data_IF_575205514941
#
_entry.id   IF_575205514941
#
_cell.length_a   1.000
_cell.length_b   1.000
_cell.length_c   1.000
_cell.angle_alpha   90.00
_cell.angle_beta   90.00
_cell.angle_gamma   90.00
#
_symmetry.space_group_name_H-M   'P 1'
#
loop_
_entity.id
_entity.type
_entity.pdbx_description
1 polymer ?
#
# COMPACT_ATOMS: atom_id res chain seq x y z
N UNK A 1 -4.43 0.97 23.71
CA UNK A 1 -3.94 -0.01 22.50
C UNK A 1 -2.79 0.04 21.71
N UNK A 2 -1.73 0.94 21.45
CA UNK A 2 -0.56 1.07 21.04
C UNK A 2 0.31 -0.37 21.77
N UNK A 3 0.24 -0.65 23.77
CA UNK A 3 1.73 -0.92 23.79
C UNK A 3 1.63 -2.34 23.85
N UNK A 4 0.22 -2.80 22.88
CA UNK A 4 0.86 -4.31 22.75
C UNK A 4 1.09 -4.76 21.02
N UNK A 5 1.73 -3.77 20.42
CA UNK A 5 2.56 -3.87 18.76
C UNK A 5 4.00 -3.89 19.19
N UNK A 6 4.23 -5.52 19.06
CA UNK A 6 5.38 -5.58 19.09
C UNK A 6 5.93 -5.78 17.44
N UNK A 7 5.70 -5.54 16.63
CA UNK A 7 5.43 -5.42 15.10
C UNK A 7 6.03 -3.77 15.03
N UNK A 8 6.00 -2.96 15.31
CA UNK A 8 5.97 -1.33 15.13
C UNK A 8 5.19 -1.14 14.14
N UNK A 9 3.87 -1.52 13.63
CA UNK A 9 2.83 -0.86 12.17
C UNK A 9 2.16 -0.34 12.88
N UNK A 10 1.78 -0.44 14.10
CA UNK A 10 0.94 1.11 14.45
C UNK A 10 1.46 2.06 14.16
N UNK A 11 2.48 2.38 14.90
CA UNK A 11 3.22 3.84 15.31
C UNK A 11 3.52 4.17 13.55
N UNK A 12 3.87 3.16 13.25
CA UNK A 12 4.04 2.95 11.09
C UNK A 12 2.97 3.82 10.61
N UNK A 13 2.18 2.74 10.80
CA UNK A 13 0.53 3.14 10.01
C UNK A 13 0.08 4.69 10.61
N UNK A 14 -0.26 4.93 11.77
CA UNK A 14 -0.17 6.28 12.18
C UNK A 14 0.27 7.40 11.71
N UNK A 15 1.77 7.00 11.69
CA UNK A 15 2.86 8.22 10.66
C UNK A 15 2.34 8.45 9.40
N UNK A 16 2.17 7.54 9.02
CA UNK A 16 1.72 7.67 7.18
C UNK A 16 0.29 7.91 7.20
N UNK A 17 -1.06 7.61 7.85
CA UNK A 17 -2.10 8.02 7.61
C UNK A 17 -2.13 10.05 8.27
N UNK A 18 -1.23 10.18 9.07
CA UNK A 18 -0.83 11.83 9.25
C UNK A 18 -0.67 12.51 8.14
N UNK A 19 0.44 11.88 7.11
CA UNK A 19 0.15 12.92 5.69
C UNK A 19 -0.24 12.12 4.59
N UNK A 20 -1.23 10.96 5.06
CA UNK A 20 -2.13 10.40 3.97
C UNK A 20 -3.66 10.94 4.36
N UNK A 21 -3.85 12.20 3.07
CA UNK A 21 -5.32 12.34 2.96
C UNK A 21 -6.51 11.41 2.74
N UNK A 22 -6.94 10.64 3.03
CA UNK A 22 -7.93 9.69 3.13
C UNK A 22 -8.91 10.58 2.03
N UNK A 23 -8.99 10.73 0.17
CA UNK A 23 -9.49 10.90 -0.52
C UNK A 23 -10.81 10.34 -1.03
N UNK A 24 -11.61 10.55 0.01
CA UNK A 24 -12.60 10.15 0.55
C UNK A 24 -13.44 10.84 -1.24
N UNK A 25 -13.77 10.80 -2.27
CA UNK A 25 -13.83 11.24 -3.39
C UNK A 25 -12.75 11.15 -4.68
N UNK A 26 -11.65 11.03 -4.49
CA UNK A 26 -10.22 10.85 -5.18
C UNK A 26 -11.14 10.02 -6.42
N UNK A 27 -11.41 9.96 -7.72
CA UNK A 27 -11.28 9.01 -8.80
C UNK A 27 -9.78 8.95 -9.32
N UNK A 28 -9.85 7.33 -9.21
CA UNK A 28 -8.79 7.01 -9.96
C UNK A 28 -8.91 6.05 -11.15
N UNK A 29 -9.43 6.73 -12.32
CA UNK A 29 -9.32 5.65 -13.46
C UNK A 29 -9.05 4.63 -13.85
N UNK A 30 -7.83 3.83 -12.92
CA UNK A 30 -8.25 2.89 -13.08
C UNK A 30 -7.62 1.92 -11.90
N UNK A 31 -8.76 2.49 -11.41
CA UNK A 31 -8.73 2.31 -9.58
C UNK A 31 -8.97 0.26 -9.62
N UNK A 32 -9.50 0.04 -10.91
CA UNK A 32 -9.90 -2.09 -10.64
C UNK A 32 -8.43 -2.58 -10.85
N UNK A 33 -7.17 -1.95 -11.58
CA UNK A 33 -5.98 -2.32 -11.79
C UNK A 33 -4.94 -2.24 -10.73
N UNK A 34 -5.23 -1.03 -10.22
CA UNK A 34 -4.82 -0.82 -9.07
C UNK A 34 -5.10 -1.70 -7.69
N UNK A 35 -6.64 -1.71 -7.56
CA UNK A 35 -6.99 -2.57 -6.29
C UNK A 35 -6.66 -4.23 -6.55
N UNK A 36 -6.54 -4.88 -8.22
CA UNK A 36 -5.84 -6.08 -8.11
C UNK A 36 -4.53 -6.52 -7.32
N UNK A 37 -3.69 -5.32 -7.04
CA UNK A 37 -2.03 -5.43 -7.19
C UNK A 37 -2.10 -5.04 -5.44
N UNK A 38 -2.83 -4.61 -4.94
CA UNK A 38 -2.99 -4.10 -3.51
C UNK A 38 -2.73 -5.72 -2.12
N UNK A 39 -4.02 -6.51 -2.47
CA UNK A 39 -3.66 -7.65 -1.64
C UNK A 39 -2.65 -8.49 -1.54
N UNK A 40 -1.28 -7.84 -2.93
CA UNK A 40 0.18 -8.63 -2.79
C UNK A 40 1.04 -8.10 -1.93
N UNK A 41 0.37 -7.18 -0.79
CA UNK A 41 1.43 -6.67 -0.23
C UNK A 41 1.31 -7.26 1.41
N UNK A 42 -0.01 -7.82 1.47
CA UNK A 42 -0.55 -8.67 2.63
C UNK A 42 -0.22 -9.81 2.65
N UNK A 43 0.14 -10.78 1.23
CA UNK A 43 0.35 -11.74 0.67
C UNK A 43 2.23 -11.99 1.39
N UNK A 44 2.54 -10.83 0.77
CA UNK A 44 4.01 -11.01 0.94
C UNK A 44 4.82 -10.79 2.25
N UNK A 45 3.78 -9.70 2.74
CA UNK A 45 4.55 -9.41 4.10
C UNK A 45 4.02 -10.62 5.17
N UNK A 46 3.00 -10.74 5.25
CA UNK A 46 2.35 -11.64 6.18
C UNK A 46 2.22 -13.09 5.85
N UNK A 47 2.18 -13.48 5.06
CA UNK A 47 2.37 -15.49 4.61
C UNK A 47 3.82 -14.79 4.55
N UNK A 48 4.57 -14.69 3.70
CA UNK A 48 6.29 -14.89 3.55
C UNK A 48 7.03 -13.81 4.17
N UNK A 49 6.95 -13.10 4.91
CA UNK A 49 7.29 -12.44 5.84
C UNK A 49 8.65 -12.03 5.18
N UNK A 50 8.26 -11.23 4.04
CA UNK A 50 9.27 -10.17 3.06
C UNK A 50 9.41 -9.42 3.97
N UNK A 51 10.44 -8.88 3.56
CA UNK A 51 10.77 -6.87 4.18
C UNK A 51 9.94 -6.06 3.65
N UNK A 52 8.75 -5.42 4.62
CA UNK A 52 8.42 -4.19 4.23
C UNK A 52 8.15 -3.32 3.50
N UNK A 53 9.47 -2.75 3.75
CA UNK A 53 10.02 -1.64 2.91
C UNK A 53 9.99 -1.61 1.46
N UNK A 54 10.73 -2.96 1.04
CA UNK A 54 11.15 -3.70 -0.47
C UNK A 54 9.83 -3.77 -0.85
N UNK A 55 9.22 -4.23 -0.31
CA UNK A 55 7.79 -4.61 -0.35
C UNK A 55 6.85 -3.75 -0.97
N UNK A 56 6.24 -2.58 0.04
CA UNK A 56 5.43 -1.28 -0.26
C UNK A 56 6.49 -0.61 -1.56
N UNK A 57 7.81 -0.90 -1.90
CA UNK A 57 8.77 0.12 -2.81
C UNK A 57 8.54 -0.17 -4.05
N UNK A 58 8.19 -1.61 -4.25
CA UNK A 58 8.14 -2.91 -5.29
C UNK A 58 6.56 -2.50 -5.65
N UNK A 59 5.40 -2.63 -5.04
CA UNK A 59 3.76 -2.36 -5.04
C UNK A 59 3.88 -0.95 -5.56
N UNK A 60 4.26 0.40 -4.70
CA UNK A 60 4.14 1.39 -5.52
C UNK A 60 4.79 1.65 -7.09
N UNK A 61 5.82 1.11 -7.28
CA UNK A 61 6.50 1.00 -8.35
C UNK A 61 5.50 0.37 -9.69
N UNK A 62 4.79 -0.78 -9.36
CA UNK A 62 3.38 -1.34 -10.26
C UNK A 62 2.50 -0.38 -10.11
N UNK A 63 1.80 0.13 -9.41
CA UNK A 63 1.03 0.76 -8.89
C UNK A 63 1.30 2.03 -10.08
N UNK A 64 2.08 2.61 -9.85
CA UNK A 64 2.68 3.89 -10.73
C UNK A 64 3.38 3.59 -12.11
N UNK A 65 3.27 2.47 -12.62
CA UNK A 65 3.33 1.72 -14.04
C UNK A 65 2.01 1.69 -14.55
N UNK A 66 1.21 1.03 -13.69
CA UNK A 66 -0.50 0.81 -14.41
C UNK A 66 -1.04 2.51 -14.03
N UNK A 67 -0.59 3.15 -13.50
CA UNK A 67 -1.46 4.63 -13.86
C UNK A 67 -0.50 5.80 -14.90
N UNK A 68 0.86 5.67 -15.14
CA UNK A 68 1.70 5.96 -16.15
C UNK A 68 1.37 5.29 -17.74
N UNK A 69 0.79 4.12 -17.32
CA UNK A 69 0.23 3.47 -19.53
C UNK A 69 -0.48 4.42 -19.64
N UNK A 70 -0.20 4.66 -20.67
CA UNK A 70 -1.43 5.24 -21.56
C UNK A 70 -2.70 4.48 -21.67
N UNK A 71 -3.73 4.97 -22.48
CA UNK A 71 -5.08 4.29 -22.37
C UNK A 71 -4.86 3.54 -23.16
N UNK A 72 -5.46 2.07 -22.84
CA UNK A 72 -5.71 1.04 -23.58
C UNK A 72 -7.14 1.25 -24.76
#
# INVERSE_FOLDING_TARGET
>A
MAAADTTGWEATFVRAAAVGRAPWGARIEKWREVEAILPDVMDRVILNHEDVAAVLADIARRIDAVLTAGPR
#
